data_IF_183928883333
#
_entry.id   IF_183928883333
#
_cell.length_a   1.000
_cell.length_b   1.000
_cell.length_c   1.000
_cell.angle_alpha   90.00
_cell.angle_beta   90.00
_cell.angle_gamma   90.00
#
_symmetry.space_group_name_H-M   'P 1'
#
loop_
_entity.id
_entity.type
_entity.pdbx_description
1 polymer ?
#
# COMPACT_ATOMS: atom_id res chain seq x y z
N UNK A 1 -29.57 11.52 -1.33
CA UNK A 1 -28.41 12.09 -0.50
C UNK A 1 -27.40 12.78 -1.29
N UNK A 2 -26.85 13.96 -0.78
CA UNK A 2 -26.02 14.14 -1.95
C UNK A 2 -24.67 13.71 -1.43
N UNK A 3 -24.21 13.19 -2.81
CA UNK A 3 -22.68 12.69 -2.96
C UNK A 3 -21.84 13.84 -2.83
N UNK A 4 -20.90 13.45 -1.89
CA UNK A 4 -20.09 14.39 -1.48
C UNK A 4 -18.68 13.28 -1.32
N UNK A 5 -17.48 14.51 -2.08
CA UNK A 5 -16.35 13.68 -2.29
C UNK A 5 -15.38 14.35 -1.41
N UNK A 6 -14.00 14.50 -0.63
CA UNK A 6 -13.35 15.05 0.43
C UNK A 6 -12.76 15.05 -0.37
N UNK A 7 -11.14 16.22 -0.55
CA UNK A 7 -9.88 16.08 -1.16
C UNK A 7 -9.32 16.54 -0.37
N UNK A 8 -8.41 16.29 0.24
CA UNK A 8 -7.35 16.38 1.72
C UNK A 8 -6.44 17.82 0.96
N UNK A 9 -6.35 18.62 1.97
CA UNK A 9 -5.90 20.08 1.90
C UNK A 9 -4.19 19.77 1.66
N UNK A 10 -3.75 18.67 2.11
CA UNK A 10 -2.32 18.62 1.95
C UNK A 10 -2.00 18.29 0.10
N UNK A 11 -3.39 17.76 -0.49
CA UNK A 11 -3.32 17.31 -2.04
C UNK A 11 -2.47 18.39 -2.23
N UNK A 12 -2.38 20.31 -2.58
CA UNK A 12 -1.86 21.01 -2.79
C UNK A 12 -0.28 20.97 -2.59
N UNK A 13 0.10 20.58 -1.57
CA UNK A 13 1.34 20.27 -0.98
C UNK A 13 2.22 18.60 -1.52
N UNK A 14 1.13 17.89 -2.00
CA UNK A 14 2.18 16.80 -2.51
C UNK A 14 3.27 16.91 -3.89
N UNK A 15 3.90 16.18 -3.39
CA UNK A 15 5.18 16.14 -4.55
C UNK A 15 4.90 16.49 -6.31
N UNK A 16 4.54 15.31 -6.22
CA UNK A 16 3.65 14.86 -7.61
C UNK A 16 3.01 15.74 -8.40
N UNK A 17 1.96 15.99 -7.50
CA UNK A 17 0.56 17.40 -7.87
C UNK A 17 1.47 18.59 -8.02
N UNK A 18 2.66 19.18 -7.40
CA UNK A 18 3.34 20.15 -7.56
C UNK A 18 4.25 20.40 -8.73
N UNK A 19 4.43 19.48 -9.90
CA UNK A 19 5.26 19.16 -11.09
C UNK A 19 3.97 19.28 -11.78
N UNK A 20 2.96 18.42 -11.76
CA UNK A 20 1.59 18.53 -12.81
C UNK A 20 1.81 20.11 -13.44
N UNK A 21 1.36 20.08 -14.60
CA UNK A 21 1.02 21.20 -15.23
C UNK A 21 0.00 21.70 -14.71
N UNK A 22 -1.17 22.96 -14.44
CA UNK A 22 -2.16 22.96 -14.24
C UNK A 22 -3.10 22.50 -14.84
N UNK A 23 -3.45 22.04 -15.96
CA UNK A 23 -4.35 21.28 -17.27
C UNK A 23 -4.25 19.79 -16.11
N UNK A 24 -3.25 18.81 -16.27
CA UNK A 24 -3.05 18.16 -15.47
C UNK A 24 -3.49 18.13 -14.08
N UNK A 25 -2.96 18.83 -13.47
CA UNK A 25 -3.37 19.10 -11.81
C UNK A 25 -5.52 19.66 -11.94
N UNK A 26 -5.80 19.85 -12.69
CA UNK A 26 -7.31 20.23 -13.06
C UNK A 26 -8.11 19.15 -13.51
N UNK A 27 -7.42 17.96 -14.11
CA UNK A 27 -7.82 16.63 -14.77
C UNK A 27 -8.02 15.81 -13.21
N UNK A 28 -6.63 15.97 -12.90
CA UNK A 28 -6.77 14.79 -11.75
C UNK A 28 -7.49 15.10 -10.53
N UNK A 29 -7.87 16.82 -10.07
CA UNK A 29 -8.93 16.84 -9.20
C UNK A 29 -10.27 16.61 -10.11
N UNK A 30 -10.60 16.44 -11.39
CA UNK A 30 -11.55 16.41 -12.05
C UNK A 30 -12.02 14.36 -11.63
N UNK A 31 -10.40 13.57 -11.85
CA UNK A 31 -10.90 12.72 -12.10
C UNK A 31 -11.33 12.53 -10.22
N UNK A 32 -10.65 12.51 -9.49
CA UNK A 32 -10.98 12.44 -8.05
C UNK A 32 -12.65 12.70 -7.31
N UNK A 33 -13.21 13.93 -8.03
CA UNK A 33 -14.32 14.68 -7.88
C UNK A 33 -15.25 14.39 -8.56
N UNK A 34 -14.98 13.47 -9.88
CA UNK A 34 -16.03 13.41 -10.82
C UNK A 34 -17.71 13.21 -10.31
N UNK A 35 -18.69 13.73 -11.35
CA UNK A 35 -19.93 12.63 -10.66
C UNK A 35 -20.44 11.55 -10.37
N UNK A 36 -19.32 10.79 -11.61
CA UNK A 36 -19.66 9.06 -11.42
C UNK A 36 -18.22 8.71 -10.51
N UNK A 37 -18.01 9.11 -9.86
CA UNK A 37 -16.74 8.44 -8.76
C UNK A 37 -17.67 7.74 -7.86
N UNK A 38 -17.26 6.28 -7.47
CA UNK A 38 -17.94 5.60 -6.43
C UNK A 38 -16.77 5.69 -5.08
N UNK A 39 -17.30 4.48 -3.88
CA UNK A 39 -16.31 4.91 -2.71
C UNK A 39 -15.65 3.73 -3.21
N UNK A 40 -15.47 2.78 -4.27
CA UNK A 40 -14.58 1.93 -4.54
C UNK A 40 -13.34 2.56 -5.65
N UNK A 41 -13.44 4.06 -5.98
CA UNK A 41 -12.70 4.59 -7.05
C UNK A 41 -12.52 3.63 -8.14
N UNK A 42 -13.32 2.75 -8.35
CA UNK A 42 -13.82 2.39 -9.64
C UNK A 42 -14.88 2.62 -10.49
N UNK A 43 -14.66 3.35 -11.56
CA UNK A 43 -16.30 3.81 -12.39
C UNK A 43 -16.40 3.96 -13.99
N UNK A 44 -17.36 4.19 -14.49
CA UNK A 44 -17.58 4.02 -15.87
C UNK A 44 -16.63 5.77 -15.74
N UNK A 45 -16.12 6.20 -17.16
CA UNK A 45 -16.02 7.31 -17.42
C UNK A 45 -15.85 7.20 -18.84
N UNK A 46 -16.77 7.87 -19.83
CA UNK A 46 -16.50 7.69 -21.03
C UNK A 46 -15.94 9.06 -21.45
N UNK A 47 -14.56 9.02 -22.49
CA UNK A 47 -13.85 10.26 -23.12
C UNK A 47 -14.78 11.09 -23.51
N UNK A 48 -16.24 10.86 -23.86
CA UNK A 48 -16.99 12.13 -24.63
C UNK A 48 -17.76 12.65 -23.04
N UNK A 49 -17.58 12.09 -22.19
CA UNK A 49 -18.46 12.59 -20.53
C UNK A 49 -17.19 13.72 -20.24
N UNK A 50 -15.82 12.85 -19.93
CA UNK A 50 -15.04 14.12 -19.63
C UNK A 50 -14.61 14.98 -20.63
N UNK A 51 -14.81 15.08 -22.02
CA UNK A 51 -15.03 15.99 -22.83
C UNK A 51 -15.80 17.15 -22.50
N UNK A 52 -16.94 16.63 -22.55
CA UNK A 52 -18.15 17.82 -21.94
C UNK A 52 -18.19 18.45 -20.42
N UNK A 53 -17.54 17.53 -19.12
CA UNK A 53 -17.59 18.03 -18.41
C UNK A 53 -16.49 19.14 -17.81
N UNK A 54 -15.03 18.70 -18.88
CA UNK A 54 -13.57 19.66 -18.52
C UNK A 54 -13.96 20.89 -19.79
N UNK A 55 -14.65 20.60 -20.51
CA UNK A 55 -14.14 21.31 -21.64
C UNK A 55 -13.35 21.02 -22.43
N UNK A 56 -12.05 20.30 -22.49
CA UNK A 56 -11.52 19.63 -23.45
C UNK A 56 -11.84 19.25 -24.28
N UNK A 57 -10.91 19.59 -25.71
CA UNK A 57 -11.32 18.21 -26.63
C UNK A 57 -10.84 16.79 -26.49
N UNK A 58 -11.60 15.87 -27.61
CA UNK A 58 -11.48 14.52 -26.77
C UNK A 58 -9.80 13.93 -27.62
N UNK A 59 -9.14 14.91 -28.29
CA UNK A 59 -7.30 14.22 -27.73
C UNK A 59 -6.97 14.69 -26.82
N UNK A 60 -7.45 16.01 -26.54
CA UNK A 60 -6.52 16.57 -24.78
C UNK A 60 -6.74 15.74 -23.50
N UNK A 61 -8.44 15.22 -24.03
CA UNK A 61 -8.75 14.51 -22.52
C UNK A 61 -7.95 12.60 -22.64
N UNK A 62 -7.79 12.44 -24.02
CA UNK A 62 -7.19 11.15 -24.21
C UNK A 62 -5.09 10.87 -24.26
N UNK A 63 -4.41 12.20 -24.03
CA UNK A 63 -3.78 12.47 -23.94
C UNK A 63 -3.40 12.65 -22.25
N UNK A 64 -4.43 13.40 -21.65
CA UNK A 64 -3.95 13.32 -20.15
C UNK A 64 -4.21 11.87 -19.43
N UNK A 65 -5.21 11.31 -19.96
CA UNK A 65 -5.57 10.02 -19.68
C UNK A 65 -4.11 8.94 -19.72
N UNK A 66 -3.75 8.95 -20.84
CA UNK A 66 -2.70 8.15 -21.16
C UNK A 66 -1.75 8.49 -20.12
N UNK A 67 -1.45 10.20 -20.06
CA UNK A 67 -0.15 10.47 -19.04
C UNK A 67 -0.32 9.70 -17.65
N UNK A 68 -1.72 10.14 -16.70
CA UNK A 68 -1.96 9.58 -15.49
C UNK A 68 -2.26 7.76 -15.54
N UNK A 69 -1.80 7.21 -16.79
CA UNK A 69 -1.91 5.82 -16.82
C UNK A 69 -0.22 5.71 -17.04
N UNK A 70 0.97 6.01 -17.78
CA UNK A 70 2.20 6.11 -17.55
C UNK A 70 2.47 6.62 -16.07
N UNK A 71 1.92 7.49 -15.24
CA UNK A 71 2.48 8.26 -13.73
C UNK A 71 2.21 6.96 -12.86
N UNK A 72 1.03 6.00 -13.46
CA UNK A 72 0.61 4.64 -12.05
C UNK A 72 -0.21 5.68 -11.18
N UNK A 73 -0.82 6.59 -11.79
CA UNK A 73 -2.40 7.40 -10.54
C UNK A 73 -3.40 6.66 -10.95
N UNK A 74 -3.63 6.00 -12.50
CA UNK A 74 -4.89 5.66 -12.69
C UNK A 74 -4.78 4.12 -13.65
N UNK A 75 -5.69 3.49 -13.78
CA UNK A 75 -5.73 1.87 -14.90
C UNK A 75 -7.12 2.84 -16.01
N UNK A 76 -7.08 2.56 -17.50
CA UNK A 76 -8.14 3.20 -17.64
C UNK A 76 -8.28 1.80 -19.02
N UNK A 77 -9.56 1.72 -18.75
CA UNK A 77 -9.93 -0.15 -19.54
C UNK A 77 -10.91 0.60 -20.63
N UNK A 78 -10.20 0.79 -22.05
CA UNK A 78 -11.16 1.02 -23.21
C UNK A 78 -12.07 0.82 -23.76
N UNK A 79 -12.18 -0.86 -23.85
CA UNK A 79 -13.20 -1.50 -23.65
C UNK A 79 -14.66 -1.61 -22.84
N UNK A 80 -14.36 -1.60 -21.51
CA UNK A 80 -15.37 -1.23 -20.52
C UNK A 80 -15.66 0.84 -20.37
N UNK A 81 -14.57 1.41 -20.90
CA UNK A 81 -14.42 3.09 -20.52
C UNK A 81 -14.44 2.65 -19.12
N UNK A 82 -13.71 1.93 -18.22
CA UNK A 82 -14.43 1.96 -16.92
C UNK A 82 -12.52 2.84 -15.95
N UNK A 83 -12.38 3.38 -15.24
CA UNK A 83 -11.36 4.53 -14.65
C UNK A 83 -11.22 3.47 -13.53
N UNK A 84 -9.85 3.20 -12.94
CA UNK A 84 -9.74 2.91 -11.59
C UNK A 84 -8.38 3.78 -10.97
N UNK A 85 -8.56 4.41 -10.04
CA UNK A 85 -7.53 5.20 -9.18
C UNK A 85 -7.10 4.25 -8.25
N UNK A 86 -5.63 4.06 -8.54
CA UNK A 86 -4.87 3.33 -7.86
C UNK A 86 -4.56 3.59 -6.36
N UNK A 87 -4.08 4.97 -6.02
CA UNK A 87 -4.26 5.24 -4.45
C UNK A 87 -5.68 5.61 -3.92
N UNK A 88 -7.07 5.12 -4.41
CA UNK A 88 -7.95 5.70 -4.10
C UNK A 88 -8.28 5.63 -2.42
N UNK A 89 -7.86 4.01 -1.93
CA UNK A 89 -8.61 3.32 -0.86
C UNK A 89 -7.34 4.13 0.42
N UNK A 90 -6.49 4.83 -0.14
CA UNK A 90 -5.60 5.29 1.08
C UNK A 90 -6.19 6.75 1.97
N UNK A 91 -6.67 7.13 1.10
CA UNK A 91 -7.28 8.59 0.97
C UNK A 91 -8.81 8.12 1.55
N UNK A 92 -9.58 7.31 0.73
CA UNK A 92 -10.81 6.56 1.30
C UNK A 92 -11.11 5.20 1.60
N UNK A 93 -11.11 5.05 3.17
CA UNK A 93 -10.65 3.52 3.62
C UNK A 93 -11.93 2.99 3.70
N UNK A 94 -12.09 2.15 3.43
CA UNK A 94 -13.13 1.08 4.14
C UNK A 94 -12.79 0.79 5.64
N UNK A 95 -13.53 1.59 6.58
CA UNK A 95 -13.25 1.96 7.85
C UNK A 95 -14.04 1.09 8.39
N UNK A 96 -15.67 0.79 7.88
CA UNK A 96 -16.58 0.30 8.73
C UNK A 96 -17.43 -0.58 7.41
N UNK A 97 -18.17 -1.89 8.13
CA UNK A 97 -19.50 -2.46 7.67
C UNK A 97 -20.12 -2.28 6.55
N UNK A 98 -20.63 -0.73 6.76
CA UNK A 98 -21.54 -0.22 5.59
C UNK A 98 -21.01 0.15 4.48
N UNK A 99 -20.00 1.11 4.41
CA UNK A 99 -18.82 1.28 3.56
C UNK A 99 -18.60 -0.07 2.42
N UNK A 100 -18.13 -1.23 3.24
CA UNK A 100 -18.01 -2.10 3.21
C UNK A 100 -19.31 -2.69 2.20
N UNK A 101 -20.35 -2.86 2.23
CA UNK A 101 -21.33 -2.80 1.90
C UNK A 101 -21.82 -1.95 0.27
N UNK A 102 -20.87 -0.77 1.07
CA UNK A 102 -21.74 0.05 -0.52
C UNK A 102 -20.78 0.11 -1.88
N UNK A 103 -19.04 -0.63 -1.73
CA UNK A 103 -18.48 -0.81 -2.41
C UNK A 103 -18.47 -2.33 -2.77
N UNK A 104 -19.23 -3.01 -1.80
CA UNK A 104 -19.94 -3.93 -2.96
C UNK A 104 -20.86 -4.28 -3.61
N UNK A 105 -21.92 -3.12 -3.43
CA UNK A 105 -23.19 -2.60 -4.21
C UNK A 105 -22.21 -2.41 -5.61
N UNK A 106 -21.13 -1.59 -5.53
CA UNK A 106 -20.52 -0.83 -6.43
C UNK A 106 -19.84 -2.05 -7.20
N UNK A 107 -19.13 -2.50 -6.63
CA UNK A 107 -18.19 -3.42 -7.63
C UNK A 107 -18.61 -4.72 -8.26
N UNK A 108 -20.70 -5.09 -7.75
CA UNK A 108 -20.89 -5.84 -8.78
C UNK A 108 -21.37 -4.99 -10.02
N UNK A 109 -21.27 -3.87 -10.05
CA UNK A 109 -21.83 -3.25 -11.42
C UNK A 109 -20.23 -2.49 -12.61
N UNK A 110 -19.20 -3.23 -11.96
CA UNK A 110 -18.00 -2.66 -12.59
C UNK A 110 -17.72 -4.20 -13.85
N UNK A 111 -17.71 -4.20 -14.80
CA UNK A 111 -17.74 -5.02 -16.17
C UNK A 111 -16.24 -5.69 -15.88
N UNK A 112 -15.34 -4.82 -15.83
CA UNK A 112 -13.60 -5.11 -15.44
C UNK A 112 -13.46 -6.06 -14.49
N UNK A 113 -13.00 -7.21 -14.79
CA UNK A 113 -12.76 -8.50 -13.77
C UNK A 113 -11.20 -8.16 -13.37
N UNK A 114 -10.62 -7.89 -14.43
CA UNK A 114 -8.99 -7.22 -13.53
C UNK A 114 -8.89 -5.79 -12.55
N UNK A 115 -9.80 -5.12 -12.62
CA UNK A 115 -9.90 -4.02 -11.84
C UNK A 115 -10.45 -4.98 -10.56
N UNK A 116 -11.25 -4.93 -10.27
CA UNK A 116 -11.79 -6.13 -9.34
C UNK A 116 -10.93 -6.83 -8.17
N UNK A 117 -10.29 -8.11 -9.14
CA UNK A 117 -9.06 -8.53 -8.96
C UNK A 117 -7.86 -7.34 -8.33
N UNK A 118 -7.69 -6.43 -8.75
CA UNK A 118 -6.77 -5.47 -8.40
C UNK A 118 -7.16 -4.60 -7.01
N UNK A 119 -8.53 -4.10 -7.05
CA UNK A 119 -8.60 -3.60 -6.12
C UNK A 119 -8.85 -4.68 -4.65
N UNK A 120 -9.53 -6.13 -4.76
CA UNK A 120 -9.42 -6.97 -3.82
C UNK A 120 -7.54 -7.65 -3.47
N UNK A 121 -6.46 -7.35 -4.47
CA UNK A 121 -5.25 -7.30 -4.24
C UNK A 121 -4.80 -6.11 -2.77
N UNK A 122 -5.08 -4.62 -3.55
CA UNK A 122 -4.86 -3.87 -2.53
C UNK A 122 -5.50 -3.61 -1.52
N UNK A 123 -6.73 -3.88 -1.34
CA UNK A 123 -7.37 -4.26 0.13
C UNK A 123 -6.73 -5.13 0.73
N UNK A 124 -6.47 -6.51 0.44
CA UNK A 124 -5.53 -7.55 1.11
C UNK A 124 -3.63 -7.14 1.43
N UNK A 125 -2.93 -6.53 1.00
CA UNK A 125 -2.16 -5.47 1.13
C UNK A 125 -2.22 -4.41 1.74
N UNK A 126 -3.49 -3.52 2.02
CA UNK A 126 -3.65 -2.70 3.38
C UNK A 126 -3.93 -3.37 4.40
N UNK A 127 -4.20 -4.52 4.64
CA UNK A 127 -4.92 -5.12 5.73
C UNK A 127 -6.43 -4.85 6.11
N UNK A 128 -7.14 -4.34 4.96
CA UNK A 128 -8.64 -4.02 5.38
C UNK A 128 -9.17 -5.38 5.51
N UNK A 129 -10.28 -4.68 6.39
CA UNK A 129 -11.23 -6.10 7.10
C UNK A 129 -12.55 -5.62 5.94
N UNK A 130 -12.64 -6.83 5.32
CA UNK A 130 -13.50 -7.01 4.19
C UNK A 130 -13.83 -8.38 3.78
N UNK A 131 -14.83 -8.92 4.80
CA UNK A 131 -15.17 -10.14 4.90
C UNK A 131 -16.13 -10.19 3.64
N UNK A 132 -16.99 -9.07 3.35
CA UNK A 132 -18.58 -9.73 2.73
C UNK A 132 -17.78 -9.39 0.98
N UNK A 133 -17.09 -8.34 0.85
CA UNK A 133 -16.31 -8.95 -0.67
C UNK A 133 -15.45 -10.28 -0.84
N UNK A 134 -14.34 -10.58 0.34
CA UNK A 134 -13.84 -11.64 0.04
C UNK A 134 -15.10 -12.88 -0.28
N UNK A 135 -16.18 -13.08 0.74
CA UNK A 135 -17.14 -13.90 0.35
C UNK A 135 -18.25 -14.11 -1.03
N UNK A 136 -17.74 -13.01 -1.65
CA UNK A 136 -19.16 -12.38 -3.13
C UNK A 136 -17.95 -13.06 -4.13
N UNK A 137 -16.95 -12.41 -4.13
CA UNK A 137 -15.80 -12.39 -5.20
C UNK A 137 -14.77 -13.61 -4.95
N UNK A 138 -14.37 -14.25 -3.88
CA UNK A 138 -13.49 -15.12 -3.66
C UNK A 138 -12.04 -14.58 -3.29
N UNK A 139 -10.89 -15.10 -2.95
CA UNK A 139 -9.88 -14.99 -3.14
C UNK A 139 -9.18 -14.50 -4.87
N UNK A 140 -8.57 -13.24 -5.15
CA UNK A 140 -7.33 -13.42 -6.09
C UNK A 140 -6.99 -14.70 -6.24
N UNK A 141 -7.02 -15.13 -7.58
CA UNK A 141 -5.71 -16.34 -7.96
C UNK A 141 -4.36 -15.73 -8.06
N UNK A 142 -3.43 -15.72 -7.48
CA UNK A 142 -2.17 -15.05 -7.92
C UNK A 142 -1.75 -15.83 -9.33
N UNK A 143 -1.74 -14.93 -10.34
CA UNK A 143 -1.58 -14.93 -11.56
C UNK A 143 -0.33 -14.16 -11.84
N UNK A 144 1.08 -14.58 -11.59
CA UNK A 144 2.67 -14.58 -12.06
C UNK A 144 2.35 -13.98 -13.73
N UNK A 145 2.45 -12.69 -13.39
CA UNK A 145 3.04 -12.29 -14.83
C UNK A 145 4.15 -11.40 -14.58
N UNK A 146 5.57 -11.86 -14.19
CA UNK A 146 6.91 -11.83 -15.12
C UNK A 146 6.55 -10.26 -16.16
N UNK A 147 6.76 -9.31 -15.69
CA UNK A 147 7.69 -8.28 -16.51
C UNK A 147 8.04 -7.02 -15.93
N UNK A 148 9.63 -7.25 -16.07
CA UNK A 148 10.67 -6.06 -16.16
C UNK A 148 10.66 -5.11 -14.67
N UNK A 149 11.67 -4.91 -14.13
CA UNK A 149 13.14 -4.42 -14.14
C UNK A 149 13.09 -3.13 -14.35
N UNK A 150 13.28 -1.49 -13.54
CA UNK A 150 14.68 -1.34 -13.13
C UNK A 150 14.31 -0.23 -12.22
N UNK A 151 14.46 -0.11 -11.09
CA UNK A 151 15.19 1.02 -10.16
C UNK A 151 15.92 1.71 -10.82
N UNK A 152 15.68 3.17 -9.13
CA UNK A 152 16.12 4.01 -8.62
C UNK A 152 16.56 5.33 -9.38
N UNK A 153 16.02 6.62 -8.43
CA UNK A 153 16.39 6.80 -7.29
C UNK A 153 15.57 8.13 -6.99
N UNK A 154 14.56 8.67 -6.03
CA UNK A 154 14.84 10.37 -5.74
C UNK A 154 15.82 10.54 -4.43
N UNK A 155 16.21 11.23 -3.80
CA UNK A 155 17.02 11.86 -2.67
C UNK A 155 15.46 12.73 -1.60
N UNK A 156 15.25 12.73 -0.65
CA UNK A 156 15.01 13.72 0.21
C UNK A 156 15.95 14.03 0.95
N UNK A 157 16.05 15.34 0.87
CA UNK A 157 16.61 16.44 1.74
C UNK A 157 15.63 17.15 2.92
N UNK A 158 15.93 16.60 4.38
CA UNK A 158 14.99 16.89 5.22
C UNK A 158 14.47 18.10 5.84
N UNK A 159 13.38 18.69 6.59
CA UNK A 159 13.45 19.10 7.30
C UNK A 159 12.22 19.03 8.32
N UNK A 160 12.58 19.64 9.58
CA UNK A 160 11.78 18.56 10.58
C UNK A 160 10.61 19.19 11.08
N UNK A 161 10.09 18.34 12.28
CA UNK A 161 8.91 18.94 13.08
C UNK A 161 9.36 18.35 14.47
N UNK A 162 9.29 18.75 15.45
CA UNK A 162 9.71 18.41 16.48
C UNK A 162 8.45 17.87 17.40
N UNK A 163 8.53 16.58 17.96
CA UNK A 163 7.74 16.14 18.85
C UNK A 163 8.67 15.28 20.14
N UNK A 164 8.92 16.24 21.43
CA UNK A 164 8.96 15.95 22.62
C UNK A 164 9.58 14.90 23.23
N UNK A 165 10.75 14.65 23.64
CA UNK A 165 11.46 13.60 24.73
C UNK A 165 11.01 12.37 25.14
N UNK A 166 11.23 11.26 24.55
CA UNK A 166 11.01 10.32 25.99
C UNK A 166 12.40 9.69 25.72
N UNK A 167 13.24 9.88 26.70
CA UNK A 167 13.93 8.61 27.04
C UNK A 167 14.93 7.83 26.50
N UNK A 168 16.09 8.04 26.14
CA UNK A 168 17.16 7.28 25.84
C UNK A 168 17.48 5.41 26.16
N UNK A 169 17.06 4.43 25.35
CA UNK A 169 17.77 3.26 25.14
C UNK A 169 18.27 2.93 23.86
N UNK A 170 19.45 2.85 23.64
CA UNK A 170 20.82 3.11 22.52
C UNK A 170 20.61 2.35 21.58
N UNK A 171 19.74 0.75 21.60
CA UNK A 171 19.24 -0.10 21.05
C UNK A 171 17.93 0.15 20.63
N UNK A 172 16.90 1.20 20.55
CA UNK A 172 15.95 1.20 20.03
C UNK A 172 15.88 2.45 19.38
N UNK A 173 16.95 3.13 19.22
CA UNK A 173 17.30 4.03 17.65
C UNK A 173 17.49 3.73 17.01
N UNK A 174 18.56 1.84 16.46
CA UNK A 174 19.09 1.77 15.15
C UNK A 174 17.79 0.73 14.66
N UNK A 175 16.75 0.17 15.83
CA UNK A 175 15.68 -0.36 15.01
C UNK A 175 14.62 0.60 14.22
N UNK A 176 14.60 2.09 14.71
CA UNK A 176 14.42 3.19 13.80
C UNK A 176 14.44 3.63 12.75
N UNK A 177 15.98 3.39 12.71
CA UNK A 177 17.05 4.02 12.05
C UNK A 177 16.72 2.95 10.39
N UNK A 178 16.86 1.78 11.23
CA UNK A 178 17.12 0.55 10.32
C UNK A 178 15.68 0.46 9.20
N UNK A 179 14.33 0.55 10.24
CA UNK A 179 13.09 0.88 9.08
C UNK A 179 12.94 1.80 8.70
N UNK A 180 13.45 2.93 9.01
CA UNK A 180 13.54 3.92 8.07
C UNK A 180 13.78 3.87 7.05
N UNK A 181 15.23 3.79 6.98
CA UNK A 181 16.32 3.41 6.01
C UNK A 181 16.03 2.73 4.99
N UNK A 182 15.54 1.00 5.15
CA UNK A 182 15.81 -0.19 4.38
C UNK A 182 14.31 -0.17 4.10
N UNK A 183 13.00 -0.25 5.05
CA UNK A 183 11.42 -0.51 4.99
C UNK A 183 10.63 0.13 4.55
N UNK A 184 10.61 1.57 5.17
CA UNK A 184 9.18 2.20 5.04
C UNK A 184 9.43 3.67 6.33
N UNK A 185 8.63 4.74 5.53
CA UNK A 185 8.62 6.04 6.77
C UNK A 185 7.98 5.26 7.83
N UNK A 186 8.21 6.09 8.91
CA UNK A 186 7.67 5.97 10.67
C UNK A 186 7.18 6.74 10.40
N UNK A 187 5.65 5.93 10.37
CA UNK A 187 4.49 6.94 10.61
C UNK A 187 4.58 6.46 12.21
N UNK A 188 3.24 7.55 12.86
CA UNK A 188 3.41 7.20 14.20
C UNK A 188 2.74 6.10 14.86
N UNK A 189 1.79 4.86 13.77
CA UNK A 189 1.55 4.33 14.23
C UNK A 189 2.78 2.92 13.45
N UNK A 190 3.26 3.10 13.04
CA UNK A 190 4.70 2.32 13.09
C UNK A 190 5.58 2.15 14.50
N UNK A 191 5.35 3.39 14.64
CA UNK A 191 7.08 3.57 15.62
C UNK A 191 6.11 3.07 16.74
N UNK A 192 4.68 3.04 17.13
CA UNK A 192 3.74 2.74 18.04
C UNK A 192 3.77 0.69 18.29
N UNK A 193 3.39 0.28 16.98
CA UNK A 193 3.96 -0.98 16.73
C UNK A 193 5.46 -1.35 17.01
N UNK A 194 6.20 -0.50 16.65
CA UNK A 194 7.88 -1.20 16.85
C UNK A 194 8.08 -1.51 18.38
N UNK A 195 7.68 -0.14 19.05
CA UNK A 195 7.86 0.36 20.40
C UNK A 195 6.91 -1.03 21.19
N UNK A 196 5.89 -1.59 20.86
CA UNK A 196 5.47 -2.87 21.23
C UNK A 196 6.15 -3.81 21.42
N UNK A 197 6.84 -4.25 20.00
CA UNK A 197 7.06 -5.48 19.74
C UNK A 197 8.65 -5.46 20.38
N UNK A 198 10.00 -4.31 20.52
CA UNK A 198 10.69 -4.11 21.34
C UNK A 198 10.48 -4.20 22.64
N UNK A 199 9.39 -3.86 23.13
CA UNK A 199 9.07 -4.23 25.14
C UNK A 199 8.97 -5.25 25.26
N UNK A 200 8.56 -5.96 24.02
CA UNK A 200 7.84 -8.08 24.07
C UNK A 200 9.41 -8.75 24.09
N UNK A 201 9.73 -8.32 22.78
CA UNK A 201 11.62 -9.18 22.50
C UNK A 201 13.20 -9.13 22.54
N UNK A 202 12.95 -7.55 23.10
CA UNK A 202 13.86 -6.82 22.75
C UNK A 202 14.13 -5.98 21.34
N UNK A 203 14.70 -5.12 21.45
CA UNK A 203 15.41 -4.01 19.73
C UNK A 203 16.23 -5.09 19.05
N UNK A 204 17.20 -5.71 19.87
CA UNK A 204 18.02 -6.69 19.07
C UNK A 204 17.55 -7.41 18.43
N UNK A 205 16.19 -8.14 18.71
CA UNK A 205 15.51 -8.88 18.27
C UNK A 205 14.27 -8.49 17.12
N UNK A 206 13.69 -7.23 17.53
CA UNK A 206 13.12 -6.74 16.31
C UNK A 206 14.21 -6.23 15.09
N UNK A 207 15.36 -5.74 15.30
CA UNK A 207 16.14 -5.58 14.29
C UNK A 207 16.97 -6.65 13.29
N UNK A 208 17.00 -8.20 14.25
CA UNK A 208 17.49 -8.86 13.34
C UNK A 208 16.12 -9.73 12.55
N UNK A 209 14.84 -9.07 12.69
CA UNK A 209 13.87 -9.69 11.95
C UNK A 209 13.82 -8.72 10.82
N UNK A 210 13.56 -7.33 11.54
CA UNK A 210 13.72 -6.10 9.74
C UNK A 210 14.99 -6.42 8.82
N UNK A 211 15.97 -6.93 9.14
CA UNK A 211 17.41 -7.38 8.38
C UNK A 211 17.26 -8.54 7.85
N UNK A 212 16.57 -9.71 8.46
CA UNK A 212 15.54 -10.45 7.39
C UNK A 212 14.62 -10.83 6.65
N UNK A 213 13.68 -9.36 6.94
CA UNK A 213 12.70 -8.77 5.83
C UNK A 213 13.43 -8.37 4.76
N UNK A 214 14.15 -7.27 5.60
CA UNK A 214 15.12 -6.75 3.73
C UNK A 214 16.00 -7.83 3.01
N UNK A 215 16.97 -8.58 3.75
CA UNK A 215 17.41 -9.46 3.09
C UNK A 215 16.79 -10.93 1.77
N UNK A 216 15.28 -10.68 2.45
CA UNK A 216 14.64 -11.84 1.44
C UNK A 216 13.11 -10.57 0.94
N UNK A 217 14.04 -9.41 0.31
CA UNK A 217 13.22 -8.57 -0.54
C UNK A 217 11.76 -8.14 0.23
N UNK A 218 11.19 -8.82 1.25
CA UNK A 218 10.48 -8.46 1.89
C UNK A 218 9.63 -7.53 2.80
N UNK A 219 9.98 -6.41 2.29
CA UNK A 219 10.31 -5.20 3.11
C UNK A 219 8.77 -4.83 3.55
N UNK A 220 8.28 -5.56 4.51
CA UNK A 220 6.76 -5.12 4.89
C UNK A 220 7.04 -5.17 6.82
N UNK A 221 6.20 -4.91 7.52
CA UNK A 221 6.22 -4.81 8.55
C UNK A 221 5.28 -6.31 9.43
N UNK A 222 4.31 -6.30 8.32
CA UNK A 222 3.49 -7.71 8.07
C UNK A 222 4.58 -8.67 8.34
N UNK A 223 5.43 -8.95 7.62
CA UNK A 223 6.30 -10.08 7.67
C UNK A 223 7.40 -10.03 8.62
N UNK A 224 7.63 -9.33 9.17
CA UNK A 224 8.21 -8.89 10.16
C UNK A 224 7.87 -9.06 11.54
N UNK A 225 6.34 -8.94 11.56
CA UNK A 225 5.45 -9.48 12.45
C UNK A 225 5.50 -10.93 12.09
N UNK A 226 5.30 -11.47 11.21
CA UNK A 226 5.30 -12.71 11.15
C UNK A 226 7.04 -13.56 11.53
N UNK A 227 7.39 -13.16 11.46
CA UNK A 227 8.98 -13.85 11.89
C UNK A 227 9.15 -13.10 13.55
N UNK A 228 8.64 -12.40 13.58
CA UNK A 228 8.47 -12.29 15.45
C UNK A 228 7.91 -12.83 16.27
N UNK A 229 6.27 -13.08 15.54
CA UNK A 229 5.41 -13.80 15.98
C UNK A 229 6.14 -15.51 16.18
N UNK A 230 6.62 -15.98 15.12
CA UNK A 230 7.36 -17.02 15.10
C UNK A 230 7.97 -17.27 16.21
N UNK A 231 9.11 -16.43 16.24
CA UNK A 231 10.13 -16.28 17.44
C UNK A 231 9.35 -16.17 18.91
N UNK A 232 8.32 -15.47 19.36
CA UNK A 232 7.41 -15.66 20.24
C UNK A 232 7.27 -16.76 20.20
N UNK A 233 6.05 -17.14 19.24
CA UNK A 233 5.93 -19.11 19.54
C UNK A 233 7.31 -20.14 19.59
N UNK A 234 8.40 -20.16 19.10
CA UNK A 234 8.80 -21.34 19.41
C UNK A 234 9.81 -20.83 21.00
N UNK A 235 9.64 -19.19 21.08
CA UNK A 235 10.01 -19.09 22.65
C UNK A 235 9.02 -19.64 24.00
N UNK A 236 7.82 -19.84 23.54
CA UNK A 236 6.70 -20.72 24.18
C UNK A 236 6.57 -21.75 24.06
N UNK A 237 7.19 -22.72 23.51
CA UNK A 237 7.70 -24.26 23.14
C UNK A 237 9.33 -24.61 23.73
N UNK A 238 9.72 -23.80 25.00
CA UNK A 238 10.92 -24.94 25.46
C UNK A 238 10.44 -25.94 26.45
N UNK A 239 10.74 -26.97 24.91
CA UNK A 239 10.63 -28.19 26.13
C UNK A 239 12.43 -28.00 25.98
N UNK A 240 12.35 -28.46 26.97
CA UNK A 240 14.39 -28.92 27.47
C UNK A 240 14.82 -29.71 26.94
N UNK A 241 15.88 -29.57 26.49
CA UNK A 241 16.88 -30.63 25.92
C UNK A 241 17.23 -31.07 24.22
N UNK A 242 18.10 -30.68 24.10
CA UNK A 242 18.22 -31.73 22.47
C UNK A 242 19.47 -30.82 21.86
N UNK A 243 20.44 -30.08 22.05
CA UNK A 243 21.27 -29.16 21.58
C UNK A 243 22.25 -30.32 21.85
N UNK A 244 22.52 -30.97 20.45
CA UNK A 244 23.79 -31.33 19.93
C UNK A 244 24.17 -30.63 18.76
N UNK A 245 25.52 -30.27 19.09
CA UNK A 245 26.24 -29.58 17.72
C UNK A 245 26.48 -30.75 16.63
N UNK A 246 26.41 -29.97 15.31
CA UNK A 246 27.05 -30.62 14.01
C UNK A 246 28.31 -30.00 14.26
N UNK A 247 29.33 -30.42 14.84
CA UNK A 247 30.82 -30.34 14.86
C UNK A 247 31.46 -30.67 13.27
N UNK A 248 31.81 -30.24 12.70
CA UNK A 248 32.44 -30.17 11.28
C UNK A 248 34.36 -31.44 11.71
N UNK A 249 33.89 -32.21 11.54
CA UNK A 249 35.17 -32.96 10.60
C UNK A 249 34.24 -34.99 10.28
N UNK A 250 34.17 -35.08 8.91
CA UNK A 250 36.33 -34.80 8.06
C UNK A 250 36.46 -36.43 8.22
N UNK A 251 36.69 -37.35 7.08
CA UNK A 251 37.28 -37.91 6.50
C UNK A 251 36.33 -39.60 6.71
N UNK A 252 36.40 -40.36 5.69
CA UNK A 252 36.93 -41.29 5.13
C UNK A 252 35.78 -42.86 5.44
N UNK A 253 35.05 -43.73 4.14
CA UNK A 253 34.95 -44.58 4.11
C UNK A 253 35.99 -45.79 4.65
N UNK A 254 35.45 -47.30 4.95
CA UNK A 254 34.95 -47.57 4.05
C UNK A 254 33.74 -48.50 4.86
#
# INVERSE_FOLDING_TARGET
MAVYRNVQVNFWQDEFILDLTPEERYFYIYLLTGTKTKQCGIYILPKRVAELETGYSMETVEKLLNRFVEYGKILYDTETKEVFIINWLHYNPISNTNVEKCVLRELKTIKSNEFIHIFLRKCLEEEYKIPLLLQHFGMPKEEDNSSSQVVIEEKEEAEEIEVETIEEDVPNSEVYKFYEQNISSLSPYIVKELKNWIQRLSGEKVLEALKIAFENNKKTLAYVKGILRNWCKKGRVDFSEGMHRREVFGLYDP
#
